data_IF_171572208326
#
_entry.id   IF_171572208326
#
_cell.length_a   1.000
_cell.length_b   1.000
_cell.length_c   1.000
_cell.angle_alpha   90.00
_cell.angle_beta   90.00
_cell.angle_gamma   90.00
#
_symmetry.space_group_name_H-M   'P 1'
#
loop_
_entity.id
_entity.type
_entity.pdbx_description
1 polymer ?
#
# COMPACT_ATOMS: atom_id res chain seq x y z
N UNK A 1 81.08 33.18 -37.73
CA UNK A 1 80.85 34.40 -38.88
C UNK A 1 79.64 34.51 -39.15
N UNK A 2 78.16 34.75 -38.71
CA UNK A 2 77.11 35.16 -39.33
C UNK A 2 75.74 33.42 -39.56
N UNK A 3 75.26 33.97 -38.72
CA UNK A 3 74.27 32.87 -38.27
C UNK A 3 72.82 33.23 -39.55
N UNK A 4 72.35 32.35 -40.09
CA UNK A 4 70.89 32.45 -40.67
C UNK A 4 69.79 32.10 -40.24
N UNK A 5 68.66 32.93 -39.74
CA UNK A 5 67.49 32.97 -39.93
C UNK A 5 66.39 32.34 -40.21
N UNK A 6 65.87 31.63 -39.54
CA UNK A 6 64.45 30.47 -40.35
C UNK A 6 63.63 31.07 -39.15
N UNK A 7 62.79 32.24 -38.93
CA UNK A 7 61.16 32.20 -38.34
C UNK A 7 60.06 30.98 -38.65
N UNK A 8 60.02 30.00 -37.74
CA UNK A 8 59.06 29.32 -37.82
C UNK A 8 58.17 29.89 -37.05
N UNK A 9 56.45 30.20 -38.05
CA UNK A 9 55.52 30.98 -37.44
C UNK A 9 54.54 29.81 -36.92
N UNK A 10 54.79 29.89 -36.10
CA UNK A 10 53.54 29.21 -35.23
C UNK A 10 51.78 29.54 -35.23
N UNK A 11 51.32 28.86 -35.99
CA UNK A 11 49.49 28.87 -35.73
C UNK A 11 49.36 28.22 -35.11
N UNK A 12 48.82 29.23 -34.12
CA UNK A 12 47.73 28.30 -32.83
C UNK A 12 46.60 28.20 -33.50
N UNK A 13 45.71 27.03 -33.52
CA UNK A 13 44.47 27.36 -34.09
C UNK A 13 43.48 26.56 -32.72
N UNK A 14 43.27 27.32 -32.42
CA UNK A 14 42.10 27.61 -31.36
C UNK A 14 40.75 26.77 -31.93
N UNK A 15 41.05 25.74 -31.93
CA UNK A 15 39.38 25.28 -32.12
C UNK A 15 38.42 25.15 -30.78
N UNK A 16 37.49 25.47 -30.81
CA UNK A 16 36.61 25.75 -29.77
C UNK A 16 35.88 24.06 -28.98
N UNK A 17 36.30 23.72 -28.11
CA UNK A 17 35.94 22.63 -27.94
C UNK A 17 34.48 22.46 -27.28
N UNK A 18 33.68 22.27 -28.39
CA UNK A 18 32.31 21.64 -28.12
C UNK A 18 31.78 20.76 -27.11
N UNK A 19 31.50 21.48 -25.77
CA UNK A 19 31.27 20.42 -24.45
C UNK A 19 29.68 19.88 -24.83
N UNK A 20 29.41 18.70 -25.42
CA UNK A 20 28.11 17.84 -25.36
C UNK A 20 28.16 18.17 -24.04
N UNK A 21 27.23 18.88 -23.17
CA UNK A 21 26.35 18.96 -22.15
C UNK A 21 25.73 17.27 -21.99
N UNK A 22 25.87 16.35 -21.56
CA UNK A 22 24.58 15.19 -21.34
C UNK A 22 23.71 15.57 -20.22
N UNK A 23 23.05 15.94 -21.18
CA UNK A 23 21.50 16.48 -20.14
C UNK A 23 20.70 14.73 -19.78
N UNK A 24 21.24 13.52 -20.23
CA UNK A 24 20.73 12.43 -19.94
C UNK A 24 20.46 11.87 -18.53
N UNK A 25 21.44 12.51 -17.87
CA UNK A 25 21.63 12.23 -16.78
C UNK A 25 20.79 13.51 -15.46
N UNK A 26 20.97 14.62 -15.64
CA UNK A 26 20.11 15.52 -14.88
C UNK A 26 18.38 14.92 -15.20
N UNK A 27 17.90 14.68 -16.67
CA UNK A 27 16.62 14.30 -17.08
C UNK A 27 16.33 12.90 -16.38
N UNK A 28 17.13 12.34 -16.20
CA UNK A 28 16.96 10.91 -15.49
C UNK A 28 16.87 10.76 -13.95
N UNK A 29 17.73 12.14 -13.67
CA UNK A 29 17.22 12.37 -12.10
C UNK A 29 15.97 13.13 -12.09
N UNK A 30 15.24 14.05 -12.58
CA UNK A 30 14.36 14.63 -12.73
C UNK A 30 12.94 13.59 -12.92
N UNK A 31 13.46 12.76 -13.27
CA UNK A 31 12.18 11.58 -13.59
C UNK A 31 12.28 10.71 -12.29
N UNK A 32 12.93 10.72 -11.86
CA UNK A 32 12.93 9.66 -10.50
C UNK A 32 12.11 10.65 -9.18
N UNK A 33 12.65 11.87 -9.02
CA UNK A 33 11.85 12.22 -8.32
C UNK A 33 10.55 12.77 -8.55
N UNK A 34 10.15 12.48 -9.76
CA UNK A 34 8.51 12.75 -10.42
C UNK A 34 7.42 11.44 -10.08
N UNK A 35 8.47 10.13 -9.69
CA UNK A 35 7.58 9.00 -9.31
C UNK A 35 7.22 9.41 -8.09
N UNK A 36 5.06 9.78 -7.54
CA UNK A 36 4.83 9.38 -6.31
C UNK A 36 5.54 8.47 -5.86
N UNK A 37 6.10 8.41 -4.95
CA UNK A 37 6.25 6.94 -3.38
C UNK A 37 4.74 6.91 -2.78
N UNK A 38 3.54 5.80 -3.35
CA UNK A 38 2.49 5.48 -2.32
C UNK A 38 2.89 5.17 -0.95
N UNK A 39 2.54 5.79 -0.16
CA UNK A 39 2.73 5.45 1.20
C UNK A 39 1.91 4.52 1.31
N UNK A 40 2.50 3.58 1.36
CA UNK A 40 1.91 2.20 2.16
C UNK A 40 1.24 1.83 3.07
N UNK A 41 0.15 2.63 3.56
CA UNK A 41 -0.28 2.80 5.34
C UNK A 41 -0.48 1.43 6.05
N UNK A 42 1.16 1.36 6.51
CA UNK A 42 0.99 0.08 7.30
C UNK A 42 0.83 0.81 8.30
N UNK A 43 -0.71 0.30 9.34
CA UNK A 43 -0.76 -0.07 10.58
C UNK A 43 -0.80 1.60 11.32
N UNK A 44 -2.17 2.61 11.03
CA UNK A 44 -2.08 3.76 11.57
C UNK A 44 -2.52 3.97 12.79
N UNK A 45 -1.48 4.33 13.52
CA UNK A 45 -2.10 4.90 14.91
C UNK A 45 -3.11 5.52 15.11
N UNK A 46 -4.57 5.75 16.00
CA UNK A 46 -5.10 6.94 16.17
C UNK A 46 -4.85 7.47 17.67
N UNK A 47 -4.85 8.77 17.66
CA UNK A 47 -4.62 8.85 19.02
C UNK A 47 -6.37 10.40 19.53
N UNK A 48 -6.63 9.76 20.56
CA UNK A 48 -7.69 10.77 20.81
C UNK A 48 -7.74 11.01 22.46
N UNK A 49 -7.40 12.45 22.79
CA UNK A 49 -7.22 12.73 24.13
C UNK A 49 -5.25 11.90 24.46
N UNK A 50 -5.83 11.07 25.91
CA UNK A 50 -4.43 10.76 26.16
C UNK A 50 -4.53 9.04 25.48
N UNK A 51 -5.23 8.35 25.31
CA UNK A 51 -5.54 7.38 24.38
C UNK A 51 -5.11 6.88 23.04
N UNK A 52 -4.11 6.07 22.70
CA UNK A 52 -3.62 5.77 21.32
C UNK A 52 -3.91 4.17 21.08
N UNK A 53 -4.67 4.01 19.57
CA UNK A 53 -4.68 3.23 19.17
C UNK A 53 -4.51 2.53 17.67
N UNK A 54 -3.95 1.33 17.75
CA UNK A 54 -4.06 0.28 16.73
C UNK A 54 -5.18 -0.49 16.66
N UNK A 55 -5.75 -0.40 15.26
CA UNK A 55 -6.40 -1.52 14.63
C UNK A 55 -5.30 -2.75 13.98
N UNK A 56 -5.78 -3.58 14.44
CA UNK A 56 -5.44 -5.38 13.26
C UNK A 56 -6.70 -5.66 12.77
N UNK A 57 -6.70 -6.44 11.88
CA UNK A 57 -8.06 -7.28 11.67
C UNK A 57 -7.55 -8.48 10.79
N UNK A 58 -7.74 -9.55 11.31
CA UNK A 58 -6.94 -10.97 11.08
C UNK A 58 -7.98 -11.66 9.58
N UNK A 59 -7.18 -12.19 8.94
CA UNK A 59 -5.70 -12.77 8.54
C UNK A 59 -5.49 -11.01 8.36
N UNK A 60 -3.99 -10.65 8.43
CA UNK A 60 -3.29 -9.50 7.28
C UNK A 60 -4.02 -8.30 7.31
N UNK A 61 -5.01 -7.72 7.99
CA UNK A 61 -5.67 -6.26 7.67
C UNK A 61 -6.40 -6.45 6.43
N UNK A 62 -6.66 -7.67 5.67
CA UNK A 62 -7.21 -7.98 4.51
C UNK A 62 -8.77 -8.32 4.66
N UNK A 63 -9.68 -8.20 5.44
CA UNK A 63 -10.83 -8.39 5.30
C UNK A 63 -11.83 -8.74 4.51
N UNK A 64 -12.71 -9.27 4.45
CA UNK A 64 -13.48 -10.22 2.96
C UNK A 64 -14.96 -9.78 2.95
N UNK A 65 -15.94 -9.39 2.69
CA UNK A 65 -16.84 -9.60 2.42
C UNK A 65 -17.80 -11.06 3.04
N UNK A 66 -18.72 -11.31 3.37
CA UNK A 66 -18.78 -12.11 4.05
C UNK A 66 -18.55 -13.58 4.88
N UNK A 67 -17.45 -12.88 4.98
CA UNK A 67 -16.43 -13.85 6.03
C UNK A 67 -16.18 -13.43 6.78
N UNK A 68 -16.38 -14.08 8.19
CA UNK A 68 -15.97 -13.92 9.44
C UNK A 68 -14.60 -13.20 9.45
N UNK A 69 -14.11 -12.15 10.30
CA UNK A 69 -12.74 -11.94 10.23
C UNK A 69 -12.60 -11.53 12.34
N UNK A 70 -12.20 -11.25 12.86
CA UNK A 70 -11.38 -10.81 13.80
C UNK A 70 -10.54 -9.33 13.95
N UNK A 71 -11.27 -8.55 14.30
CA UNK A 71 -10.59 -7.29 14.17
C UNK A 71 -10.22 -6.92 16.42
N UNK A 72 -9.22 -6.46 16.25
CA UNK A 72 -8.81 -6.15 17.58
C UNK A 72 -7.91 -4.84 17.77
N UNK A 73 -7.55 -3.99 18.87
CA UNK A 73 -7.79 -2.79 19.22
C UNK A 73 -6.29 -2.76 20.48
N UNK A 74 -5.19 -2.93 19.61
CA UNK A 74 -3.75 -2.69 20.41
C UNK A 74 -4.14 -1.08 21.49
N UNK A 75 -4.71 -0.89 22.54
CA UNK A 75 -5.24 0.82 23.10
C UNK A 75 -3.15 0.66 24.12
N UNK A 76 -3.32 1.74 24.38
CA UNK A 76 -2.52 2.26 25.18
C UNK A 76 -2.84 4.08 25.72
N UNK A 77 -2.42 3.82 26.94
CA UNK A 77 -2.64 4.96 27.26
C UNK A 77 -1.33 5.69 27.53
N UNK A 78 -1.20 7.37 27.34
CA UNK A 78 0.37 7.45 27.82
C UNK A 78 1.23 7.23 28.65
N UNK A 79 2.39 7.14 28.42
CA UNK A 79 3.63 6.54 28.89
C UNK A 79 3.65 5.02 27.97
N UNK A 80 2.53 4.52 27.01
CA UNK A 80 2.72 2.98 26.56
C UNK A 80 2.14 2.21 27.19
N UNK A 81 1.20 2.54 28.65
CA UNK A 81 0.67 1.29 29.37
C UNK A 81 -0.82 0.79 28.15
N UNK A 82 -0.39 -0.54 27.70
CA UNK A 82 -2.05 -0.85 27.85
C UNK A 82 -2.97 -1.04 28.44
N UNK A 83 -3.93 -0.49 27.67
CA UNK A 83 -5.35 -0.47 28.39
C UNK A 83 -6.57 -1.97 27.64
N UNK A 84 -6.35 -2.28 28.94
CA UNK A 84 -7.27 -3.87 28.69
C UNK A 84 -8.58 -3.28 28.49
N UNK A 85 -9.55 -4.38 27.93
CA UNK A 85 -10.99 -3.82 27.92
C UNK A 85 -11.85 -3.68 29.37
N UNK A 86 -11.01 -4.68 30.05
CA UNK A 86 -11.88 -4.42 31.50
C UNK A 86 -11.98 -3.57 32.39
N UNK A 87 -11.14 -2.47 31.69
CA UNK A 87 -10.86 -0.71 32.27
C UNK A 87 -11.49 -0.21 31.49
N UNK A 88 -11.98 -0.25 30.10
CA UNK A 88 -12.90 0.77 29.21
C UNK A 88 -14.49 0.26 29.08
N UNK A 89 -15.12 1.07 29.59
CA UNK A 89 -16.41 0.54 28.90
C UNK A 89 -16.26 1.24 27.19
N UNK A 90 -16.14 0.24 26.43
CA UNK A 90 -15.83 0.59 25.11
C UNK A 90 -16.59 0.15 24.26
N UNK A 91 -17.14 0.50 23.04
CA UNK A 91 -17.92 0.33 22.22
C UNK A 91 -17.88 0.45 20.49
N UNK A 92 -18.14 -0.39 20.03
CA UNK A 92 -17.47 -0.16 18.63
C UNK A 92 -18.61 -0.22 17.75
N UNK A 93 -18.57 0.41 16.72
CA UNK A 93 -19.68 0.79 15.90
C UNK A 93 -18.85 0.71 14.36
N UNK A 94 -19.13 0.23 13.56
CA UNK A 94 -19.05 0.09 11.81
C UNK A 94 -19.91 0.69 10.95
N UNK A 95 -19.18 1.44 10.26
CA UNK A 95 -20.52 2.06 9.20
C UNK A 95 -19.54 1.93 7.91
N UNK A 96 -20.68 1.94 6.88
CA UNK A 96 -19.94 1.54 5.51
C UNK A 96 -20.17 3.21 5.38
N UNK A 97 -18.99 3.38 4.64
CA UNK A 97 -18.69 4.70 3.82
C UNK A 97 -19.24 4.69 1.62
N UNK A 98 -19.69 5.99 1.85
CA UNK A 98 -19.76 6.98 2.33
C UNK A 98 -21.08 6.79 3.21
N UNK A 99 -21.37 7.73 4.76
CA UNK A 99 -22.68 7.56 5.22
C UNK A 99 -22.88 9.36 5.71
N UNK A 100 -24.09 8.98 6.18
CA UNK A 100 -24.16 10.70 6.64
C UNK A 100 -24.07 10.54 8.11
N UNK A 101 -23.69 11.68 8.93
CA UNK A 101 -23.36 11.64 10.61
C UNK A 101 -24.62 12.11 10.85
N UNK A 102 -24.87 10.99 11.85
CA UNK A 102 -26.38 10.46 12.60
C UNK A 102 -26.87 9.65 12.18
N UNK A 103 -26.30 8.70 10.91
CA UNK A 103 -26.88 7.51 10.25
C UNK A 103 -26.56 6.70 11.34
N UNK A 104 -27.86 5.49 12.04
CA UNK A 104 -27.17 4.72 12.56
C UNK A 104 -25.73 3.56 12.31
N UNK A 105 -25.26 3.12 13.34
CA UNK A 105 -24.05 2.24 12.77
C UNK A 105 -24.76 1.06 11.77
N UNK A 106 -23.86 0.64 10.81
CA UNK A 106 -24.09 -1.08 9.86
C UNK A 106 -24.58 -1.96 10.80
N UNK A 107 -22.92 -1.80 11.49
CA UNK A 107 -22.94 -3.12 12.83
C UNK A 107 -22.55 -2.35 13.98
N UNK A 108 -23.23 -3.15 15.20
CA UNK A 108 -22.29 -2.69 16.41
C UNK A 108 -21.92 -4.17 17.08
N UNK A 109 -20.46 -4.96 16.86
CA UNK A 109 -20.80 -6.14 17.42
C UNK A 109 -19.57 -5.78 18.83
N UNK A 110 -19.93 -6.78 19.77
CA UNK A 110 -19.54 -6.83 20.89
C UNK A 110 -18.27 -7.24 20.88
N UNK A 111 -17.77 -6.08 21.89
CA UNK A 111 -16.29 -6.34 22.49
C UNK A 111 -16.01 -7.54 23.48
N UNK A 112 -15.01 -8.28 23.05
CA UNK A 112 -14.62 -9.32 24.22
C UNK A 112 -12.94 -9.08 23.90
N UNK A 113 -12.69 -9.33 25.18
CA UNK A 113 -11.08 -9.41 25.53
C UNK A 113 -10.37 -10.41 24.52
N UNK A 114 -9.47 -9.97 23.62
CA UNK A 114 -8.38 -10.93 23.13
C UNK A 114 -7.40 -10.86 23.18
N UNK A 115 -6.29 -12.08 23.29
CA UNK A 115 -4.95 -12.07 23.40
C UNK A 115 -4.32 -12.08 21.98
N UNK A 116 -3.44 -10.88 21.52
CA UNK A 116 -3.14 -11.11 20.48
C UNK A 116 -1.87 -9.76 20.38
N UNK A 117 -0.77 -10.79 19.64
CA UNK A 117 0.69 -10.50 19.54
C UNK A 117 1.14 -10.46 21.16
N UNK A 118 1.79 -9.63 21.74
CA UNK A 118 1.98 -8.69 22.82
C UNK A 118 1.57 -8.51 23.97
N UNK A 119 -0.31 -7.82 23.62
CA UNK A 119 -1.27 -7.92 24.45
C UNK A 119 -2.18 -8.49 24.74
N UNK A 120 -2.71 -8.15 26.52
CA UNK A 120 -3.37 -8.92 27.03
C UNK A 120 -4.63 -8.46 27.02
N UNK A 121 -5.84 -9.39 26.86
CA UNK A 121 -7.41 -8.49 27.58
C UNK A 121 -7.35 -7.09 26.16
N UNK A 122 -6.93 -6.86 25.27
CA UNK A 122 -7.38 -5.57 24.62
C UNK A 122 -8.97 -5.79 24.16
N UNK A 123 -9.54 -4.88 23.15
CA UNK A 123 -11.08 -4.82 22.72
C UNK A 123 -10.48 -5.83 21.63
N UNK A 124 -11.54 -6.56 21.38
CA UNK A 124 -11.42 -7.42 19.67
C UNK A 124 -12.99 -7.80 19.12
N UNK A 125 -13.84 -8.22 18.34
CA UNK A 125 -14.89 -8.64 18.16
C UNK A 125 -14.60 -9.18 16.96
N UNK A 126 -15.49 -10.35 16.57
CA UNK A 126 -15.79 -10.54 15.54
C UNK A 126 -16.35 -9.98 14.10
N UNK A 127 -16.07 -9.57 13.18
CA UNK A 127 -16.94 -9.13 12.25
C UNK A 127 -17.13 -9.47 11.10
N UNK A 128 -18.31 -9.78 10.96
CA UNK A 128 -18.99 -10.06 8.82
C UNK A 128 -19.10 -8.59 8.53
N UNK A 129 -18.44 -8.67 7.50
CA UNK A 129 -18.64 -7.27 6.77
C UNK A 129 -19.71 -7.48 5.45
N UNK A 130 -21.17 -7.27 5.31
CA UNK A 130 -21.98 -7.48 4.51
C UNK A 130 -21.50 -7.73 2.76
N UNK A 131 -20.46 -6.35 2.36
CA UNK A 131 -20.26 -6.10 1.38
C UNK A 131 -19.25 -5.53 0.86
N UNK A 132 -18.16 -5.80 -0.39
CA UNK A 132 -17.12 -5.04 -0.17
C UNK A 132 -16.86 -3.52 -0.49
N UNK A 133 -16.01 -3.02 0.45
CA UNK A 133 -15.95 -1.48 0.17
C UNK A 133 -15.23 -0.65 1.19
N UNK A 134 -15.14 0.90 1.20
CA UNK A 134 -14.75 1.24 2.77
C UNK A 134 -15.66 1.33 3.67
N UNK A 135 -15.39 1.15 4.81
CA UNK A 135 -15.43 1.17 5.92
C UNK A 135 -15.03 1.91 6.77
N UNK A 136 -15.71 2.71 7.92
CA UNK A 136 -15.15 3.48 9.56
C UNK A 136 -15.54 2.63 10.43
N UNK A 137 -14.35 2.19 11.46
CA UNK A 137 -14.44 1.42 12.37
C UNK A 137 -14.10 2.49 13.48
N UNK A 138 -15.24 3.12 14.41
CA UNK A 138 -15.08 3.44 15.27
C UNK A 138 -15.60 3.27 16.82
N UNK A 139 -14.21 3.42 17.43
CA UNK A 139 -14.27 2.92 18.55
C UNK A 139 -14.30 4.06 19.95
N UNK A 140 -15.58 3.96 20.75
CA UNK A 140 -15.46 4.72 21.65
C UNK A 140 -15.28 4.22 23.18
N UNK A 141 -14.75 5.12 23.84
CA UNK A 141 -14.44 4.72 25.23
C UNK A 141 -14.12 5.51 26.53
N UNK A 142 -14.83 4.83 27.52
CA UNK A 142 -14.88 5.55 28.95
C UNK A 142 -14.08 4.78 29.77
N UNK A 143 -13.83 5.68 30.71
CA UNK A 143 -12.89 5.11 31.74
C UNK A 143 -14.05 4.07 33.04
N UNK A 144 -13.95 3.03 33.10
CA UNK A 144 -14.22 2.18 33.79
C UNK A 144 -14.61 2.01 35.38
N UNK A 145 -13.04 3.58 35.38
CA UNK A 145 -12.57 3.91 37.06
C UNK A 145 -12.69 5.64 36.72
N UNK A 146 -13.34 5.93 37.09
CA UNK A 146 -13.66 7.59 37.21
C UNK A 146 -12.26 7.87 36.99
N UNK A 147 -11.59 9.02 35.85
CA UNK A 147 -10.25 9.85 36.00
C UNK A 147 -9.35 8.76 35.46
N UNK A 148 -9.13 7.75 35.37
CA UNK A 148 -7.96 6.30 34.68
C UNK A 148 -7.23 7.21 33.52
N UNK A 149 -8.78 7.71 32.89
CA UNK A 149 -8.34 8.18 31.46
C UNK A 149 -9.44 9.04 30.63
N UNK A 150 -9.16 9.90 29.80
CA UNK A 150 -10.38 10.42 29.36
C UNK A 150 -11.42 9.85 28.17
N UNK A 151 -12.22 10.25 27.70
CA UNK A 151 -13.34 9.40 27.01
C UNK A 151 -12.46 9.87 25.55
N UNK A 152 -12.71 9.08 24.66
CA UNK A 152 -12.54 8.75 23.61
C UNK A 152 -13.10 8.50 22.41
N UNK A 153 -12.41 9.21 21.15
CA UNK A 153 -13.71 8.40 19.93
C UNK A 153 -12.11 8.15 19.31
N UNK A 154 -11.63 6.74 18.22
CA UNK A 154 -11.02 6.54 17.39
C UNK A 154 -11.27 5.93 16.03
N UNK A 155 -11.06 6.52 14.63
CA UNK A 155 -11.85 6.33 13.94
C UNK A 155 -10.89 5.75 12.82
N UNK A 156 -11.41 4.48 12.20
CA UNK A 156 -10.06 3.74 11.62
C UNK A 156 -11.19 3.53 10.10
N UNK A 157 -10.25 3.83 9.17
CA UNK A 157 -10.88 3.72 7.89
C UNK A 157 -10.42 2.39 7.14
N UNK A 158 -10.73 1.65 6.87
CA UNK A 158 -10.41 0.44 6.22
C UNK A 158 -11.11 -0.06 4.74
N UNK A 159 -10.66 -0.94 4.25
CA UNK A 159 -10.98 -1.80 2.57
C UNK A 159 -11.35 -2.83 2.80
N UNK A 160 -12.41 -3.16 2.28
CA UNK A 160 -13.18 -4.39 2.51
C UNK A 160 -12.99 -4.97 0.81
N UNK A 161 -12.29 -6.38 1.12
CA UNK A 161 -12.34 -6.63 -0.38
C UNK A 161 -13.30 -7.96 -0.86
N UNK A 162 -13.32 -8.26 -2.24
CA UNK A 162 -14.18 -9.37 -2.36
C UNK A 162 -14.08 -10.52 -1.67
N UNK A 163 -15.35 -11.26 -1.28
CA UNK A 163 -15.65 -12.24 -0.23
C UNK A 163 -15.66 -13.58 -1.77
N UNK A 164 -15.26 -15.19 -1.13
CA UNK A 164 -15.63 -15.86 -1.92
C UNK A 164 -16.95 -15.29 -2.90
N UNK A 165 -16.57 -15.73 -4.01
CA UNK A 165 -18.24 -15.82 -4.97
C UNK A 165 -19.10 -17.10 -4.06
N UNK A 166 -20.57 -16.40 -3.36
CA UNK A 166 -21.54 -18.07 -3.30
C UNK A 166 -21.58 -18.90 -4.62
N UNK A 167 -20.83 -19.97 -5.02
CA UNK A 167 -21.41 -20.87 -5.67
C UNK A 167 -22.97 -20.79 -5.38
N UNK A 168 -23.85 -20.05 -6.38
CA UNK A 168 -25.65 -20.50 -6.94
C UNK A 168 -25.17 -21.80 -6.51
N UNK A 169 -26.13 -22.59 -6.26
CA UNK A 169 -26.50 -24.49 -6.71
C UNK A 169 -27.08 -23.69 -8.28
N UNK A 170 -26.29 -24.70 -9.13
CA UNK A 170 -25.95 -24.63 -10.04
C UNK A 170 -27.51 -25.49 -10.95
N UNK A 171 -28.16 -25.07 -11.43
CA UNK A 171 -29.25 -25.37 -11.80
C UNK A 171 -28.75 -26.44 -13.04
N UNK A 172 -28.86 -27.49 -13.06
CA UNK A 172 -28.41 -28.15 -13.96
C UNK A 172 -29.17 -28.23 -15.29
N UNK A 173 -27.82 -27.87 -16.22
CA UNK A 173 -28.18 -28.09 -17.90
C UNK A 173 -27.25 -28.22 -18.03
N UNK A 174 -26.90 -29.56 -18.58
CA UNK A 174 -26.31 -30.50 -19.77
C UNK A 174 -26.41 -30.16 -20.85
N UNK A 175 -24.95 -29.40 -21.18
CA UNK A 175 -24.09 -29.65 -22.40
C UNK A 175 -22.88 -29.90 -22.20
N UNK A 176 -21.99 -30.92 -22.91
CA UNK A 176 -21.19 -31.20 -22.96
C UNK A 176 -20.11 -30.41 -24.34
N UNK A 177 -18.73 -29.96 -23.43
CA UNK A 177 -17.75 -29.76 -25.00
C UNK A 177 -16.71 -29.81 -24.34
N UNK A 178 -15.52 -30.60 -24.62
CA UNK A 178 -14.49 -30.47 -24.90
C UNK A 178 -13.45 -29.71 -23.99
N UNK A 179 -12.73 -30.82 -22.96
CA UNK A 179 -11.56 -30.06 -22.01
C UNK A 179 -10.46 -29.96 -23.29
N UNK A 180 -9.86 -28.59 -23.59
CA UNK A 180 -8.37 -28.70 -24.10
C UNK A 180 -7.66 -27.69 -23.49
N UNK A 181 -6.66 -28.30 -22.97
CA UNK A 181 -5.72 -28.00 -22.19
C UNK A 181 -4.96 -26.63 -22.45
N UNK A 182 -4.65 -26.18 -21.34
CA UNK A 182 -4.28 -24.63 -20.45
C UNK A 182 -2.80 -24.56 -22.05
N UNK A 183 -3.05 -22.96 -22.13
CA UNK A 183 -1.73 -22.43 -22.34
C UNK A 183 -2.42 -20.73 -22.09
N UNK A 184 -1.40 -19.89 -21.80
CA UNK A 184 -1.09 -18.70 -20.97
C UNK A 184 -1.99 -17.90 -22.12
N UNK A 185 -2.62 -17.15 -21.08
CA UNK A 185 -3.21 -15.51 -21.56
C UNK A 185 -2.53 -15.11 -22.12
N UNK A 186 -2.49 -14.85 -23.62
CA UNK A 186 -1.75 -13.95 -24.61
C UNK A 186 -2.05 -12.23 -24.18
N UNK A 187 -1.19 -12.08 -23.54
CA UNK A 187 -0.86 -10.03 -23.27
C UNK A 187 -0.81 -9.48 -24.54
N UNK A 188 -1.72 -8.68 -25.22
CA UNK A 188 -1.69 -8.13 -26.58
C UNK A 188 -0.24 -8.33 -27.15
N UNK A 189 -0.05 -8.46 -28.37
CA UNK A 189 1.09 -8.99 -28.74
C UNK A 189 2.02 -7.77 -29.34
N UNK A 190 1.94 -6.42 -28.86
CA UNK A 190 2.44 -5.14 -28.55
C UNK A 190 3.53 -5.10 -27.78
N UNK A 191 3.57 -5.79 -26.47
CA UNK A 191 4.04 -6.27 -25.19
C UNK A 191 5.48 -6.57 -25.70
N UNK A 192 5.06 -7.72 -25.89
CA UNK A 192 6.45 -8.70 -26.41
C UNK A 192 7.08 -8.32 -27.57
N UNK A 193 6.43 -8.26 -28.59
CA UNK A 193 7.65 -7.49 -30.00
C UNK A 193 8.00 -5.69 -29.15
N UNK A 194 7.76 -5.33 -28.13
CA UNK A 194 8.66 -4.39 -27.53
C UNK A 194 9.54 -4.74 -26.80
N UNK A 195 9.82 -5.50 -26.11
CA UNK A 195 11.34 -6.41 -25.08
C UNK A 195 11.92 -6.37 -26.00
N UNK A 196 11.77 -7.24 -27.37
CA UNK A 196 12.27 -7.82 -28.18
C UNK A 196 13.49 -6.99 -28.95
N UNK A 197 12.51 -5.80 -29.65
CA UNK A 197 13.00 -4.80 -29.68
C UNK A 197 14.11 -3.93 -29.01
N UNK A 198 13.83 -3.95 -27.43
CA UNK A 198 14.67 -3.31 -26.94
C UNK A 198 15.96 -4.19 -26.26
N UNK A 199 16.09 -5.39 -26.15
CA UNK A 199 16.82 -6.40 -26.03
C UNK A 199 17.88 -6.46 -27.34
N UNK A 200 17.50 -6.42 -28.36
CA UNK A 200 18.44 -6.47 -29.91
C UNK A 200 18.95 -4.98 -29.81
N UNK A 201 18.29 -3.88 -29.52
CA UNK A 201 18.99 -2.64 -29.21
C UNK A 201 20.17 -2.82 -28.36
N UNK A 202 20.15 -2.90 -27.41
CA UNK A 202 21.24 -2.96 -26.14
C UNK A 202 22.14 -4.02 -26.79
N UNK A 203 22.02 -4.93 -27.17
CA UNK A 203 23.36 -5.66 -28.02
C UNK A 203 24.16 -5.05 -28.77
N UNK A 204 23.34 -4.45 -30.20
CA UNK A 204 23.68 -3.37 -31.21
C UNK A 204 24.87 -3.02 -30.51
N UNK A 205 23.94 -1.62 -29.49
CA UNK A 205 25.01 -0.64 -29.14
C UNK A 205 26.23 -0.97 -27.99
N UNK A 206 26.22 -2.37 -27.54
CA UNK A 206 27.50 -2.66 -26.74
C UNK A 206 28.37 -3.52 -27.97
N UNK A 207 27.64 -4.32 -29.32
CA UNK A 207 28.94 -4.41 -30.11
C UNK A 207 29.57 -3.57 -30.96
N UNK A 208 28.51 -2.01 -31.19
CA UNK A 208 29.09 -1.14 -31.50
C UNK A 208 30.32 -0.45 -30.74
N UNK A 209 30.09 -0.35 -29.60
CA UNK A 209 31.06 0.32 -28.42
C UNK A 209 32.37 -0.40 -28.46
N UNK A 210 32.27 -2.12 -28.64
CA UNK A 210 33.38 -2.49 -28.72
C UNK A 210 33.86 -2.48 -29.67
N UNK A 211 33.34 -2.33 -30.75
CA UNK A 211 34.63 -2.42 -31.92
C UNK A 211 35.23 -1.32 -32.40
N UNK A 212 34.74 0.43 -31.39
CA UNK A 212 35.28 1.42 -31.80
C UNK A 212 36.33 1.55 -30.41
N UNK A 213 36.88 0.83 -29.91
CA UNK A 213 38.09 0.78 -28.77
C UNK A 213 39.45 -0.60 -30.13
#
# INVERSE_FOLDING_TARGET
MSLQTSRGKLSVSTTPRRRKTNYVLPVFLLVILLTSVSTVSAHKVQIAADVGGTLHIEPNDNPRAGEPTQAWFALTRKGGKVLPLKECDCQLAVYAEPYTPGEPALLEPALQPVQAERYEGIPGAEITFPKPGAYELTLTGKPATEGSFRPFDLKFQITVAAGKAVETPQAVENITNQQQGGTIGFIQPIIVIAIILLSIGIVFFLMQALRKE
#
